data_IF_657504189718
#
_entry.id   IF_657504189718
#
_cell.length_a   1.000
_cell.length_b   1.000
_cell.length_c   1.000
_cell.angle_alpha   90.00
_cell.angle_beta   90.00
_cell.angle_gamma   90.00
#
_symmetry.space_group_name_H-M   'P 1'
#
loop_
_entity.id
_entity.type
_entity.pdbx_description
1 polymer ?
#
# COMPACT_ATOMS: atom_id res chain seq x y z
N UNK A 1 -15.98 21.29 -10.64
CA UNK A 1 -14.84 21.91 -11.37
C UNK A 1 -13.89 21.02 -11.40
N UNK A 2 -13.24 20.17 -12.11
CA UNK A 2 -12.59 18.96 -11.97
C UNK A 2 -11.13 19.86 -11.83
N UNK A 3 -10.18 19.74 -10.78
CA UNK A 3 -9.18 20.00 -10.74
C UNK A 3 -7.96 19.25 -11.46
N UNK A 4 -7.17 20.35 -12.55
CA UNK A 4 -6.33 19.52 -13.82
C UNK A 4 -4.76 19.19 -12.47
N UNK A 5 -4.57 18.11 -12.82
CA UNK A 5 -3.34 17.26 -12.27
C UNK A 5 -1.59 17.83 -12.79
N UNK A 6 -1.24 19.02 -12.63
CA UNK A 6 0.01 19.03 -13.04
C UNK A 6 0.73 17.88 -12.50
N UNK A 7 1.18 16.99 -13.80
CA UNK A 7 2.38 15.70 -12.86
C UNK A 7 3.40 16.19 -12.63
N UNK A 8 4.09 15.88 -11.84
CA UNK A 8 5.49 15.89 -11.70
C UNK A 8 6.04 14.54 -10.54
N UNK A 9 6.04 13.50 -12.14
CA UNK A 9 6.88 11.68 -11.60
C UNK A 9 8.33 12.42 -11.00
N UNK A 10 8.55 12.51 -10.01
CA UNK A 10 9.99 12.74 -9.88
C UNK A 10 10.80 11.05 -9.88
N UNK A 11 11.75 11.27 -10.76
CA UNK A 11 13.15 10.54 -10.73
C UNK A 11 13.89 11.14 -10.00
N UNK A 12 13.85 10.34 -8.99
CA UNK A 12 14.94 9.70 -8.43
C UNK A 12 15.19 8.35 -7.34
N UNK A 13 15.94 7.73 -7.47
CA UNK A 13 15.96 6.46 -6.57
C UNK A 13 15.78 6.62 -4.99
N UNK A 14 14.86 6.56 -4.15
CA UNK A 14 15.09 6.90 -2.46
C UNK A 14 13.50 6.93 -2.15
N UNK A 15 13.06 6.04 -1.30
CA UNK A 15 12.14 5.62 -0.20
C UNK A 15 10.70 6.40 -0.75
N UNK A 16 9.79 5.62 -1.43
CA UNK A 16 8.35 5.52 -1.12
C UNK A 16 7.28 5.78 -0.11
N UNK A 17 6.62 6.95 -0.44
CA UNK A 17 5.93 7.54 0.35
C UNK A 17 5.04 7.18 1.06
N UNK A 18 4.60 7.18 2.67
CA UNK A 18 3.42 6.95 3.24
C UNK A 18 2.01 7.02 2.18
N UNK A 19 1.27 6.49 2.06
CA UNK A 19 0.02 6.67 1.75
C UNK A 19 -1.34 6.60 2.70
N UNK A 20 -1.97 7.53 2.46
CA UNK A 20 -3.15 7.72 3.85
C UNK A 20 -4.49 8.17 3.00
N UNK A 21 -5.71 7.45 3.72
CA UNK A 21 -7.07 7.57 3.08
C UNK A 21 -7.95 8.30 4.20
N UNK A 22 -8.39 9.60 4.75
CA UNK A 22 -8.56 9.72 6.30
C UNK A 22 -10.27 10.57 6.44
N UNK A 23 -10.75 9.33 6.86
CA UNK A 23 -12.22 10.01 8.00
C UNK A 23 -11.49 10.95 9.16
N UNK A 24 -11.86 11.89 9.16
CA UNK A 24 -11.67 13.02 10.30
C UNK A 24 -11.83 11.95 11.67
N UNK A 25 -11.26 12.40 12.77
CA UNK A 25 -11.38 13.05 13.96
C UNK A 25 -9.97 14.16 14.62
N UNK A 26 -9.82 14.86 14.75
CA UNK A 26 -9.18 15.36 16.41
C UNK A 26 -8.15 15.49 16.54
N UNK A 27 -7.31 16.47 17.30
CA UNK A 27 -6.03 16.92 17.61
C UNK A 27 -5.28 16.42 19.03
N UNK A 28 -4.73 15.83 19.17
CA UNK A 28 -3.33 15.60 20.19
C UNK A 28 -3.33 13.86 20.40
N UNK A 29 -1.65 13.83 19.66
CA UNK A 29 -1.15 12.04 19.54
C UNK A 29 -1.75 12.15 18.55
N UNK A 30 -1.16 11.51 17.28
CA UNK A 30 -1.35 11.25 16.02
C UNK A 30 -1.53 9.52 15.54
N UNK A 31 -1.97 9.10 16.75
CA UNK A 31 -3.33 8.06 16.41
C UNK A 31 -4.05 8.05 15.62
N UNK A 32 -4.04 8.13 14.37
CA UNK A 32 -5.26 8.43 13.55
C UNK A 32 -6.10 7.29 13.51
N UNK A 33 -6.14 6.28 13.92
CA UNK A 33 -7.34 5.33 14.01
C UNK A 33 -7.11 4.01 13.19
N UNK A 34 -5.69 4.92 11.98
CA UNK A 34 -5.77 4.44 10.82
C UNK A 34 -5.54 2.47 10.77
N UNK A 35 -5.61 1.98 10.11
CA UNK A 35 -5.69 0.54 10.20
C UNK A 35 -4.00 0.47 8.88
N UNK A 36 -2.89 -0.08 9.79
CA UNK A 36 -1.28 -0.19 9.23
C UNK A 36 -1.46 -1.26 8.23
N UNK A 37 -0.97 -1.18 7.29
CA UNK A 37 -0.75 -2.17 6.15
C UNK A 37 0.72 -2.48 6.27
N UNK A 38 1.46 -3.14 6.42
CA UNK A 38 2.96 -2.96 6.25
C UNK A 38 2.67 -4.28 4.86
N UNK A 39 3.11 -4.21 3.22
CA UNK A 39 3.14 -5.28 2.65
C UNK A 39 4.11 -6.35 2.80
N UNK A 40 5.43 -6.39 3.47
CA UNK A 40 6.25 -7.14 4.21
C UNK A 40 5.40 -8.21 5.38
N UNK A 41 4.62 -7.44 6.12
CA UNK A 41 3.71 -8.32 7.45
C UNK A 41 2.97 -8.95 6.59
N UNK A 42 2.28 -8.64 5.22
CA UNK A 42 1.17 -8.74 4.57
C UNK A 42 1.22 -10.25 3.94
N UNK A 43 2.67 -9.98 3.49
CA UNK A 43 3.50 -11.37 2.63
C UNK A 43 3.50 -12.64 3.71
N UNK A 44 4.30 -11.72 4.66
CA UNK A 44 4.47 -13.27 5.98
C UNK A 44 3.03 -13.84 6.38
N UNK A 45 1.99 -12.72 6.74
CA UNK A 45 0.82 -13.24 7.24
C UNK A 45 0.06 -14.39 5.89
N UNK A 46 0.07 -13.91 4.67
CA UNK A 46 -0.29 -14.79 3.43
C UNK A 46 0.21 -16.12 3.28
N UNK A 47 1.92 -16.03 3.78
CA UNK A 47 2.61 -17.46 3.92
C UNK A 47 2.19 -18.34 4.89
N UNK A 48 1.92 -17.80 6.06
CA UNK A 48 1.47 -18.30 7.22
C UNK A 48 0.37 -19.40 7.42
N UNK A 49 -0.47 -18.14 6.63
CA UNK A 49 -1.77 -18.69 6.36
C UNK A 49 -2.31 -19.95 5.47
N UNK A 50 -1.36 -19.91 4.55
CA UNK A 50 -1.03 -21.03 3.39
C UNK A 50 -2.23 -21.21 2.24
N UNK A 51 -2.38 -19.51 2.21
CA UNK A 51 -3.12 -18.91 1.03
C UNK A 51 -2.41 -19.51 -0.08
N UNK A 52 -3.39 -19.52 -1.25
CA UNK A 52 -2.71 -19.49 -2.52
C UNK A 52 -1.93 -18.26 -3.24
N UNK A 53 -2.48 -17.19 -2.64
CA UNK A 53 -1.38 -16.26 -2.62
C UNK A 53 -0.07 -16.19 -2.06
N UNK A 54 -0.13 -16.63 -0.86
CA UNK A 54 0.64 -16.98 0.28
C UNK A 54 1.94 -18.09 -0.28
N UNK A 55 1.49 -18.93 -1.02
CA UNK A 55 2.13 -19.90 -1.65
C UNK A 55 2.90 -19.61 -2.48
N UNK A 56 2.22 -19.21 -3.59
CA UNK A 56 3.13 -18.18 -4.56
C UNK A 56 4.48 -17.40 -4.39
N UNK A 57 3.83 -16.30 -3.27
CA UNK A 57 4.91 -15.78 -2.86
C UNK A 57 5.93 -16.27 -1.92
N UNK A 58 5.68 -17.22 -1.20
CA UNK A 58 6.84 -18.49 -0.37
C UNK A 58 7.73 -18.65 -1.76
N UNK A 59 7.26 -19.19 -2.79
CA UNK A 59 8.44 -19.44 -3.42
C UNK A 59 9.22 -18.51 -4.23
N UNK A 60 9.07 -17.38 -4.18
CA UNK A 60 9.64 -16.29 -4.96
C UNK A 60 10.71 -15.72 -3.28
N UNK A 61 9.95 -15.54 -2.11
CA UNK A 61 10.60 -15.37 -1.12
C UNK A 61 11.76 -16.67 -0.92
N UNK A 62 11.32 -17.91 -0.81
CA UNK A 62 12.52 -18.95 -0.63
C UNK A 62 13.81 -18.55 -1.67
N UNK A 63 13.61 -18.32 -2.88
CA UNK A 63 14.66 -18.15 -3.84
C UNK A 63 15.34 -16.97 -3.56
N UNK A 64 15.10 -15.93 -2.96
CA UNK A 64 15.59 -14.60 -2.78
C UNK A 64 15.00 -13.87 -3.80
N UNK A 65 14.21 -13.79 -4.31
CA UNK A 65 13.34 -13.59 -5.51
C UNK A 65 12.78 -12.38 -4.93
N UNK A 66 12.32 -10.89 -5.73
CA UNK A 66 11.71 -10.10 -5.61
C UNK A 66 9.61 -10.87 -5.52
N UNK A 67 9.15 -11.02 -5.17
CA UNK A 67 7.80 -10.96 -5.45
C UNK A 67 7.20 -10.08 -6.34
N UNK A 68 6.29 -10.70 -7.28
CA UNK A 68 5.83 -9.92 -8.51
C UNK A 68 5.11 -8.68 -8.22
N UNK A 69 5.40 -7.68 -8.70
CA UNK A 69 4.17 -6.13 -8.51
C UNK A 69 2.87 -6.49 -8.21
N UNK A 70 1.95 -7.09 -9.29
CA UNK A 70 0.87 -8.05 -9.10
C UNK A 70 0.14 -8.79 -8.32
N UNK A 71 1.06 -9.70 -7.64
CA UNK A 71 1.12 -10.01 -6.55
C UNK A 71 0.84 -9.30 -5.07
N UNK A 72 1.45 -8.55 -5.45
CA UNK A 72 1.58 -7.18 -4.17
C UNK A 72 0.60 -6.22 -4.06
N UNK A 73 0.15 -5.93 -5.28
CA UNK A 73 -1.09 -5.09 -5.67
C UNK A 73 -2.56 -5.83 -5.45
N UNK A 74 -2.49 -7.35 -5.49
CA UNK A 74 -3.62 -8.10 -5.21
C UNK A 74 -3.82 -8.04 -3.90
N UNK A 75 -2.58 -8.18 -2.90
CA UNK A 75 -3.01 -8.63 -1.52
C UNK A 75 -3.30 -7.30 -1.08
N UNK A 76 -2.46 -5.99 -1.32
CA UNK A 76 -3.21 -4.80 -0.54
C UNK A 76 -4.26 -4.22 -1.03
N UNK A 77 -4.69 -4.42 -2.20
CA UNK A 77 -6.34 -4.25 -2.52
C UNK A 77 -6.93 -5.09 -2.00
N UNK A 78 -6.92 -6.76 -1.52
CA UNK A 78 -7.62 -7.34 -0.72
C UNK A 78 -7.74 -6.54 0.99
N UNK A 79 -6.83 -6.34 0.83
CA UNK A 79 -6.43 -5.47 2.69
C UNK A 79 -7.51 -4.24 3.10
N UNK A 80 -6.97 -3.86 1.81
CA UNK A 80 -7.36 -2.25 1.95
C UNK A 80 -9.57 -2.32 1.58
N UNK A 81 -10.04 -3.50 1.05
CA UNK A 81 -11.16 -3.68 0.85
C UNK A 81 -11.73 -4.42 1.79
N UNK A 82 -10.85 -5.07 2.89
CA UNK A 82 -11.71 -4.85 4.23
C UNK A 82 -12.53 -3.37 5.32
N UNK A 83 -13.66 -4.22 5.32
CA UNK A 83 -14.44 -3.24 6.12
C UNK A 83 -13.76 -2.08 7.21
N UNK A 84 -12.68 -2.82 8.15
CA UNK A 84 -12.14 -2.29 9.19
C UNK A 84 -11.50 -0.66 8.42
N UNK A 85 -10.46 -1.54 7.07
CA UNK A 85 -10.08 -0.32 6.53
C UNK A 85 -10.74 0.60 5.37
N UNK A 86 -12.25 0.39 5.24
CA UNK A 86 -13.17 1.50 4.62
C UNK A 86 -13.24 2.52 5.72
N UNK A 87 -13.68 1.51 6.88
CA UNK A 87 -14.81 2.85 7.95
C UNK A 87 -13.35 3.53 8.47
N UNK A 88 -12.08 3.38 8.55
CA UNK A 88 -11.05 4.06 9.86
C UNK A 88 -10.06 4.06 8.89
N UNK A 89 -10.31 4.27 7.69
CA UNK A 89 -8.87 4.54 6.69
C UNK A 89 -7.82 3.42 6.89
N UNK A 90 -6.34 3.74 6.09
CA UNK A 90 -5.79 2.60 6.00
C UNK A 90 -4.36 3.51 5.75
N UNK A 91 -3.25 2.91 6.16
CA UNK A 91 -1.74 3.33 6.06
C UNK A 91 -1.09 2.48 5.22
N UNK A 92 -0.46 3.01 4.27
CA UNK A 92 0.24 1.89 3.41
C UNK A 92 1.90 2.46 4.23
N UNK A 93 2.57 1.16 4.56
CA UNK A 93 4.01 1.27 4.77
C UNK A 93 4.48 0.48 3.75
N UNK A 94 5.74 1.04 3.07
CA UNK A 94 6.83 0.32 2.24
C UNK A 94 5.75 0.01 0.72
N UNK A 95 4.58 0.45 0.16
CA UNK A 95 3.83 0.45 -1.06
C UNK A 95 3.23 2.15 -1.30
N UNK A 96 3.38 2.04 -2.42
CA UNK A 96 4.03 1.67 -3.68
C UNK A 96 5.72 1.68 -4.17
N UNK A 97 6.90 0.91 -4.32
CA UNK A 97 7.76 0.89 -4.19
C UNK A 97 8.60 0.44 -5.94
N UNK A 98 7.57 0.74 -6.65
CA UNK A 98 7.97 0.92 -8.15
C UNK A 98 6.97 2.30 -8.54
N UNK A 99 7.38 2.70 -9.93
CA UNK A 99 6.26 3.16 -11.04
C UNK A 99 4.84 2.47 -11.33
N UNK A 100 5.33 1.31 -11.29
CA UNK A 100 4.55 0.05 -11.86
C UNK A 100 3.07 0.16 -10.92
N UNK A 101 3.69 -0.29 -9.54
CA UNK A 101 3.05 -0.45 -8.91
C UNK A 101 1.74 0.77 -8.17
N UNK A 102 2.73 2.31 -8.47
CA UNK A 102 2.17 3.00 -7.98
C UNK A 102 1.46 3.50 -9.50
N UNK A 103 1.32 2.95 -11.25
CA UNK A 103 0.23 2.78 -11.57
C UNK A 103 -1.22 1.91 -11.62
N UNK A 104 -0.63 0.69 -10.86
CA UNK A 104 -1.37 -0.29 -10.37
C UNK A 104 -2.32 0.49 -9.27
N UNK A 105 -2.35 1.47 -8.30
CA UNK A 105 -3.08 1.84 -7.46
C UNK A 105 -3.50 2.72 -8.05
N UNK A 106 -3.38 3.26 -9.10
CA UNK A 106 -4.36 4.66 -10.40
C UNK A 106 -5.30 3.71 -11.36
N UNK A 107 -5.16 2.41 -11.84
CA UNK A 107 -5.62 1.66 -12.50
C UNK A 107 -7.32 0.73 -11.20
N UNK A 108 -6.73 0.77 -10.26
CA UNK A 108 -8.09 0.25 -9.62
C UNK A 108 -8.60 1.32 -8.87
N UNK A 109 -8.26 2.85 -8.93
CA UNK A 109 -8.61 4.00 -8.23
C UNK A 109 -8.81 4.07 -7.05
N UNK A 110 -7.36 3.81 -6.91
CA UNK A 110 -6.93 3.62 -5.38
C UNK A 110 -6.06 4.69 -5.00
N UNK A 111 -6.74 6.20 -4.60
CA UNK A 111 -5.40 7.31 -4.45
C UNK A 111 -5.78 7.57 -3.08
N UNK A 112 -4.19 7.63 -2.67
CA UNK A 112 -4.15 8.27 -1.31
C UNK A 112 -4.91 10.06 -1.17
N UNK A 113 -5.28 10.26 -0.09
CA UNK A 113 -5.11 11.81 0.46
C UNK A 113 -4.18 12.77 0.41
N UNK A 114 -3.08 11.83 1.32
CA UNK A 114 -1.56 12.48 2.01
C UNK A 114 -0.43 10.82 1.30
N UNK A 115 0.73 12.16 1.02
CA UNK A 115 2.01 10.90 0.57
C UNK A 115 2.92 11.43 1.71
N UNK A 116 3.40 11.22 3.16
CA UNK A 116 4.48 11.28 3.67
C UNK A 116 5.81 10.26 3.26
N UNK A 117 6.74 11.59 3.24
CA UNK A 117 8.23 11.31 3.06
C UNK A 117 8.91 11.23 4.19
N UNK A 118 9.62 10.44 4.81
CA UNK A 118 10.62 10.20 5.58
C UNK A 118 12.25 10.83 4.99
N UNK A 119 12.47 11.63 5.63
CA UNK A 119 14.07 11.95 5.42
C UNK A 119 15.04 11.29 6.27
#
# INVERSE_FOLDING_TARGET
MPLEFKGQYFSDEKELSIITNTAKQDNRTLCFGLVHISTGDLLRAEVSAGTEIGNKAKEYMDSGSLVPDELVTAMVTARISREDAKEKGWLLDGYPRSLEQAESLERINLRPDIYIVLD
#
